data_IF_037976969210
#
_entry.id   IF_037976969210
#
_cell.length_a   1.000
_cell.length_b   1.000
_cell.length_c   1.000
_cell.angle_alpha   90.00
_cell.angle_beta   90.00
_cell.angle_gamma   90.00
#
_symmetry.space_group_name_H-M   'P 1'
#
loop_
_entity.id
_entity.type
_entity.pdbx_description
1 polymer ?
#
# COMPACT_ATOMS: atom_id res chain seq x y z
N UNK A 1 -13.91 19.67 1.93
CA UNK A 1 -12.46 19.83 2.83
C UNK A 1 -12.07 18.39 2.33
N UNK A 2 -13.18 17.13 3.24
CA UNK A 2 -12.82 15.26 3.29
C UNK A 2 -13.54 15.23 1.71
N UNK A 3 -14.06 16.10 0.90
CA UNK A 3 -14.67 15.32 -0.51
C UNK A 3 -13.31 16.17 -1.84
N UNK A 4 -12.69 17.18 -1.23
CA UNK A 4 -11.88 17.62 -1.75
C UNK A 4 -10.63 16.21 -1.97
N UNK A 5 -10.25 15.92 -0.94
CA UNK A 5 -9.26 14.81 -0.54
C UNK A 5 -9.35 13.51 -1.26
N UNK A 6 -10.81 13.33 -1.64
CA UNK A 6 -11.39 11.98 -1.96
C UNK A 6 -11.47 12.07 -3.47
N UNK A 7 -11.19 13.49 -3.52
CA UNK A 7 -11.69 13.80 -5.16
C UNK A 7 -10.19 13.29 -5.85
N UNK A 8 -9.07 14.20 -5.57
CA UNK A 8 -8.05 14.02 -5.72
C UNK A 8 -7.36 12.49 -5.40
N UNK A 9 -7.63 11.83 -4.76
CA UNK A 9 -7.21 10.36 -5.05
C UNK A 9 -7.82 9.95 -5.53
N UNK A 10 -9.26 9.74 -6.07
CA UNK A 10 -9.86 9.24 -7.23
C UNK A 10 -8.62 9.44 -9.03
N UNK A 11 -8.88 10.90 -8.77
CA UNK A 11 -7.73 11.60 -10.48
C UNK A 11 -6.73 10.55 -9.79
N UNK A 12 -6.06 10.67 -8.36
CA UNK A 12 -4.94 9.70 -8.40
C UNK A 12 -5.01 8.35 -8.99
N UNK A 13 -5.98 7.40 -8.71
CA UNK A 13 -6.28 6.64 -8.88
C UNK A 13 -5.98 6.21 -10.61
N UNK A 14 -6.54 7.24 -11.28
CA UNK A 14 -6.33 7.23 -12.59
C UNK A 14 -5.28 7.48 -12.91
N UNK A 15 -4.31 8.20 -12.68
CA UNK A 15 -3.01 8.53 -12.97
C UNK A 15 -2.12 6.94 -12.96
N UNK A 16 -2.21 6.60 -11.65
CA UNK A 16 -1.52 5.10 -11.17
C UNK A 16 -2.22 4.04 -12.15
N UNK A 17 -3.68 3.90 -12.40
CA UNK A 17 -4.33 3.13 -13.34
C UNK A 17 -4.53 2.37 -12.20
N UNK A 18 -4.68 2.23 -11.14
CA UNK A 18 -5.03 1.24 -10.00
C UNK A 18 -6.38 1.67 -9.07
N UNK A 19 -6.66 0.96 -8.47
CA UNK A 19 -8.11 1.60 -7.77
C UNK A 19 -7.59 0.70 -6.41
N UNK A 20 -7.99 1.86 -5.42
CA UNK A 20 -8.06 1.27 -3.60
C UNK A 20 -8.69 1.13 -3.09
N UNK A 21 -8.61 -0.22 -2.44
CA UNK A 21 -10.07 -0.32 -1.41
C UNK A 21 -10.62 1.00 -0.69
N UNK A 22 -11.91 0.75 -0.44
CA UNK A 22 -12.91 1.69 0.54
C UNK A 22 -12.13 2.22 1.95
N UNK A 23 -11.26 0.69 2.46
CA UNK A 23 -10.77 1.49 3.58
C UNK A 23 -9.35 2.13 2.99
N UNK A 24 -8.54 2.28 2.04
CA UNK A 24 -7.30 2.61 2.28
C UNK A 24 -7.73 4.20 1.68
N UNK A 25 -8.56 4.57 0.59
CA UNK A 25 -9.67 5.70 0.37
C UNK A 25 -9.89 6.70 1.99
N UNK A 26 -10.31 6.28 2.31
CA UNK A 26 -10.74 6.35 4.05
C UNK A 26 -9.76 6.91 4.31
N UNK A 27 -8.55 6.60 4.40
CA UNK A 27 -7.20 6.08 5.12
C UNK A 27 -6.19 7.59 4.64
N UNK A 28 -6.22 7.30 3.53
CA UNK A 28 -4.84 8.23 2.75
C UNK A 28 -6.31 9.71 2.86
N UNK A 29 -7.33 9.51 2.64
CA UNK A 29 -8.35 11.01 2.96
C UNK A 29 -8.03 11.41 3.93
N UNK A 30 -8.43 10.86 5.41
CA UNK A 30 -7.76 11.47 6.70
C UNK A 30 -6.49 11.99 6.53
N UNK A 31 -4.92 10.60 6.05
CA UNK A 31 -4.18 11.14 6.19
C UNK A 31 -3.82 12.44 5.88
N UNK A 32 -4.05 12.81 4.35
CA UNK A 32 -3.83 13.74 3.51
C UNK A 32 -4.43 15.29 4.20
N UNK A 33 -5.75 15.25 4.94
CA UNK A 33 -6.39 16.06 5.98
C UNK A 33 -5.63 16.51 6.92
N UNK A 34 -5.41 15.67 8.20
CA UNK A 34 -4.46 15.54 8.86
C UNK A 34 -2.92 16.34 8.45
N UNK A 35 -2.30 16.07 7.31
CA UNK A 35 -0.96 16.55 6.94
C UNK A 35 -1.13 18.04 6.73
N UNK A 36 -2.67 18.38 5.78
CA UNK A 36 -2.56 19.82 5.24
C UNK A 36 -2.91 20.38 6.63
N UNK A 37 -3.45 20.28 7.56
CA UNK A 37 -3.95 20.79 9.00
C UNK A 37 -2.86 21.11 9.28
N UNK A 38 -1.38 20.12 9.72
CA UNK A 38 -0.51 20.15 10.55
C UNK A 38 0.65 21.01 9.63
N UNK A 39 0.59 21.34 8.30
CA UNK A 39 1.67 21.98 7.71
C UNK A 39 1.14 23.42 7.53
N UNK A 40 -0.51 23.58 7.85
CA UNK A 40 -1.12 24.91 7.64
C UNK A 40 -0.62 25.39 9.50
N UNK A 41 -0.54 24.76 10.13
CA UNK A 41 -0.05 25.12 11.83
C UNK A 41 1.29 25.51 11.93
N UNK A 42 1.99 25.21 10.58
CA UNK A 42 3.39 25.22 10.90
C UNK A 42 4.23 24.39 11.61
N UNK A 43 3.48 22.77 12.11
CA UNK A 43 4.08 21.75 12.32
C UNK A 43 4.48 20.38 11.38
N UNK A 44 5.05 21.31 10.04
CA UNK A 44 5.80 20.06 9.28
C UNK A 44 6.99 19.49 9.35
N UNK A 45 6.98 18.43 9.20
CA UNK A 45 7.87 17.48 9.52
C UNK A 45 9.14 17.45 8.52
N UNK A 46 9.97 18.09 9.33
CA UNK A 46 11.33 18.64 8.85
C UNK A 46 12.34 17.90 8.64
N UNK A 47 11.74 16.41 9.13
CA UNK A 47 13.13 15.11 9.52
C UNK A 47 13.60 15.07 7.85
N UNK A 48 14.83 15.04 7.28
CA UNK A 48 15.38 14.47 6.26
C UNK A 48 15.52 13.29 6.00
N UNK A 49 14.98 12.59 5.16
CA UNK A 49 14.41 10.98 5.10
C UNK A 49 15.67 10.72 3.66
N UNK A 50 16.44 9.33 3.79
CA UNK A 50 16.72 9.02 2.68
C UNK A 50 15.97 8.50 1.85
N UNK A 51 15.65 9.22 0.83
CA UNK A 51 14.58 8.79 -0.22
C UNK A 51 15.04 8.69 -1.32
N UNK A 52 16.33 7.87 -1.03
CA UNK A 52 17.29 8.15 -2.96
C UNK A 52 16.30 6.25 -3.05
N UNK A 53 15.99 5.83 -2.39
CA UNK A 53 15.35 4.06 -2.82
C UNK A 53 13.91 4.38 -3.27
N UNK A 54 13.29 5.20 -3.19
CA UNK A 54 11.95 5.56 -3.45
C UNK A 54 11.94 6.50 -4.59
N UNK A 55 12.45 7.52 -4.54
CA UNK A 55 12.69 8.41 -5.82
C UNK A 55 12.23 7.93 -7.22
N UNK A 56 12.53 6.88 -7.39
CA UNK A 56 11.76 6.00 -8.49
C UNK A 56 10.63 5.49 -8.95
N UNK A 57 9.76 5.83 -7.81
CA UNK A 57 8.53 5.15 -7.57
C UNK A 57 7.46 5.93 -7.80
N UNK A 58 7.14 5.69 -8.70
CA UNK A 58 5.51 6.29 -9.06
C UNK A 58 5.46 7.02 -8.07
N UNK A 59 4.88 6.56 -6.86
CA UNK A 59 4.15 7.38 -5.52
C UNK A 59 5.18 7.93 -5.22
N UNK A 60 6.01 8.03 -4.78
CA UNK A 60 6.93 8.94 -4.66
C UNK A 60 6.54 10.39 -5.47
N UNK A 61 6.60 10.49 -6.85
CA UNK A 61 6.17 11.14 -7.71
C UNK A 61 5.08 11.94 -7.56
N UNK A 62 3.87 11.08 -7.25
CA UNK A 62 2.22 11.17 -6.87
C UNK A 62 2.57 12.20 -5.33
N UNK A 63 3.34 12.01 -4.46
CA UNK A 63 3.51 12.16 -3.54
C UNK A 63 3.65 14.16 -3.82
N UNK A 64 4.99 13.41 -4.34
CA UNK A 64 5.46 15.30 -4.94
C UNK A 64 4.49 16.15 -5.50
N UNK A 65 3.18 15.36 -6.32
CA UNK A 65 2.43 16.10 -7.07
C UNK A 65 1.61 16.21 -5.94
N UNK A 66 1.10 15.45 -5.16
CA UNK A 66 -0.11 16.16 -3.91
C UNK A 66 0.51 17.11 -3.31
N UNK A 67 1.64 17.15 -2.69
CA UNK A 67 2.27 18.24 -2.12
C UNK A 67 1.83 19.33 -2.52
N UNK A 68 2.03 19.70 -4.05
CA UNK A 68 2.10 20.55 -4.84
C UNK A 68 0.30 21.05 -4.92
N UNK A 69 -0.81 20.41 -4.88
CA UNK A 69 -2.05 20.08 -4.06
C UNK A 69 -2.43 20.42 -2.75
N UNK A 70 -2.10 19.94 -1.91
CA UNK A 70 -2.41 20.30 -0.91
C UNK A 70 -1.62 21.86 -0.09
N UNK A 71 -1.01 21.75 -0.55
CA UNK A 71 -0.18 23.19 -0.33
C UNK A 71 -0.64 24.46 -0.91
N UNK A 72 -2.12 24.47 -1.19
CA UNK A 72 -2.95 25.52 -1.97
C UNK A 72 -2.75 27.32 -1.83
N UNK A 73 -1.62 27.26 -1.69
CA UNK A 73 -0.85 28.48 -0.97
C UNK A 73 0.75 28.56 -2.13
N UNK A 74 0.89 29.80 -2.54
CA UNK A 74 1.89 30.18 -3.96
C UNK A 74 3.28 30.25 -3.55
N UNK A 75 3.29 29.50 -2.36
CA UNK A 75 4.88 29.82 -1.85
C UNK A 75 5.48 28.82 -1.23
N UNK A 76 4.41 27.57 -1.08
CA UNK A 76 5.13 26.81 0.50
C UNK A 76 5.35 25.07 -0.33
N UNK A 77 5.98 24.69 -0.95
CA UNK A 77 6.48 23.45 -1.19
C UNK A 77 6.65 22.51 0.04
N UNK A 78 5.68 21.07 -0.05
CA UNK A 78 5.97 20.47 1.03
C UNK A 78 7.65 20.20 0.96
N UNK A 79 7.74 19.89 2.78
CA UNK A 79 9.07 19.58 3.09
C UNK A 79 9.31 18.05 2.43
N UNK A 80 10.73 17.44 2.50
CA UNK A 80 11.07 16.27 1.93
C UNK A 80 10.22 15.05 2.80
N UNK A 81 10.29 15.28 3.86
CA UNK A 81 9.51 14.42 5.40
C UNK A 81 8.14 14.32 4.71
N UNK A 82 8.17 15.31 4.82
CA UNK A 82 6.38 15.38 4.44
C UNK A 82 6.20 14.12 2.57
N UNK A 83 6.68 14.61 1.95
CA UNK A 83 6.91 14.24 0.68
C UNK A 83 6.82 12.22 0.92
N UNK A 84 8.04 12.01 1.54
CA UNK A 84 8.44 10.95 2.11
C UNK A 84 6.93 10.21 3.42
N UNK A 85 6.69 10.62 3.84
CA UNK A 85 5.73 10.32 4.69
C UNK A 85 4.18 9.72 3.54
N UNK A 86 4.01 10.63 2.87
CA UNK A 86 3.08 10.52 2.29
C UNK A 86 3.24 9.35 1.03
N UNK A 87 3.74 9.26 0.36
CA UNK A 87 5.10 8.23 -0.44
C UNK A 87 4.50 7.08 -0.07
N UNK A 88 5.09 6.45 1.67
CA UNK A 88 5.02 5.53 2.61
C UNK A 88 3.53 5.23 2.77
N UNK A 89 2.68 6.37 2.71
CA UNK A 89 1.12 5.55 3.04
C UNK A 89 0.33 4.96 1.33
N UNK A 90 1.03 5.92 0.97
CA UNK A 90 0.57 5.20 -1.10
C UNK A 90 1.25 4.33 -0.98
N UNK A 91 2.44 3.80 -1.03
CA UNK A 91 2.92 2.39 -0.85
C UNK A 91 2.28 1.36 0.23
N UNK A 92 2.06 1.91 1.38
CA UNK A 92 1.04 1.18 3.03
C UNK A 92 -0.30 0.64 2.24
N UNK A 93 -1.12 1.68 1.22
CA UNK A 93 -2.25 1.38 0.79
C UNK A 93 -2.45 0.17 0.11
N UNK A 94 -3.74 -0.36 0.61
CA UNK A 94 -4.17 -2.06 -0.26
C UNK A 94 -5.22 -1.34 -1.12
N UNK A 95 -4.82 -2.28 -2.33
CA UNK A 95 -5.10 -1.70 -3.77
C UNK A 95 -6.33 -2.86 -3.98
N UNK A 96 -7.77 -2.39 -4.54
CA UNK A 96 -8.50 -3.59 -5.33
C UNK A 96 -8.65 -3.67 -6.46
N UNK A 97 -7.83 -3.24 -7.06
CA UNK A 97 -7.65 -3.35 -8.41
C UNK A 97 -6.48 -2.41 -9.04
N UNK A 98 -5.72 -3.64 -10.37
CA UNK A 98 -5.11 -3.08 -10.81
C UNK A 98 -5.01 -2.77 -11.77
N UNK A 99 -5.80 -1.97 -13.44
CA UNK A 99 -6.01 -1.27 -14.66
C UNK A 99 -5.01 -1.89 -15.33
N UNK A 100 -3.67 -1.94 -14.73
CA UNK A 100 -2.34 -2.22 -16.22
C UNK A 100 -2.17 -3.47 -16.40
N UNK A 101 -2.91 -4.44 -15.68
CA UNK A 101 -2.21 -5.92 -15.67
C UNK A 101 -2.71 -6.83 -16.85
N UNK A 102 -2.86 -5.88 -17.91
CA UNK A 102 -2.69 -6.27 -18.88
C UNK A 102 -1.20 -6.83 -19.86
N UNK A 103 -0.74 -6.29 -19.13
CA UNK A 103 0.86 -6.64 -19.33
C UNK A 103 1.47 -7.19 -17.87
N UNK A 104 1.16 -8.47 -18.38
CA UNK A 104 2.20 -9.37 -17.02
C UNK A 104 3.42 -8.85 -17.56
N UNK A 105 4.10 -7.87 -16.39
CA UNK A 105 4.72 -7.69 -15.68
C UNK A 105 5.79 -8.27 -15.37
N UNK A 106 7.32 -9.09 -15.16
CA UNK A 106 7.92 -9.84 -14.79
C UNK A 106 8.19 -10.28 -13.23
N UNK A 107 7.78 -9.10 -12.41
CA UNK A 107 7.18 -8.74 -11.04
C UNK A 107 5.92 -9.45 -11.14
N UNK A 108 4.87 -8.93 -11.28
CA UNK A 108 3.53 -9.95 -11.33
C UNK A 108 3.35 -10.66 -11.21
N UNK A 109 4.79 -11.62 -12.44
CA UNK A 109 4.24 -12.89 -12.57
C UNK A 109 5.38 -13.34 -11.23
N UNK A 110 6.38 -12.60 -11.01
CA UNK A 110 7.06 -13.25 -9.51
C UNK A 110 6.59 -13.26 -8.39
N UNK A 111 5.66 -12.30 -7.85
CA UNK A 111 4.50 -12.55 -7.47
C UNK A 111 3.55 -13.63 -7.07
N UNK A 112 3.13 -14.10 -8.33
CA UNK A 112 2.03 -14.68 -8.50
C UNK A 112 2.92 -16.60 -8.36
N UNK A 113 3.95 -16.44 -8.68
CA UNK A 113 4.53 -17.37 -8.66
C UNK A 113 4.70 -18.10 -7.06
N UNK A 114 5.18 -16.75 -6.09
CA UNK A 114 5.01 -16.86 -4.99
C UNK A 114 4.01 -16.91 -4.42
N UNK A 115 2.35 -16.18 -4.64
CA UNK A 115 1.44 -17.14 -4.11
C UNK A 115 0.94 -18.59 -4.34
N UNK A 116 1.51 -18.81 -5.69
CA UNK A 116 1.16 -20.14 -5.48
C UNK A 116 2.17 -21.11 -5.19
N UNK A 117 2.76 -20.95 -4.92
CA UNK A 117 3.43 -21.68 -3.86
C UNK A 117 3.05 -21.57 -2.61
N UNK A 118 2.77 -20.63 -1.79
CA UNK A 118 2.13 -20.49 -0.67
C UNK A 118 0.94 -21.15 -0.46
N UNK A 119 -0.36 -21.07 -1.61
CA UNK A 119 -1.36 -21.88 -1.76
C UNK A 119 -1.20 -23.24 -1.27
N UNK A 120 -0.32 -23.64 -2.36
CA UNK A 120 0.03 -25.13 -2.32
C UNK A 120 0.49 -25.79 -1.06
N UNK A 121 1.22 -25.13 -0.61
CA UNK A 121 1.96 -25.64 1.17
C UNK A 121 0.95 -25.26 2.05
N UNK A 122 0.01 -24.51 1.44
CA UNK A 122 -1.52 -24.43 2.63
C UNK A 122 -2.50 -25.66 2.69
N UNK A 123 -2.47 -25.62 1.08
CA UNK A 123 -3.51 -27.06 1.08
C UNK A 123 -2.96 -28.00 1.46
N UNK A 124 -2.03 -28.51 1.66
CA UNK A 124 -1.02 -29.74 2.41
C UNK A 124 -1.48 -29.39 3.58
N UNK A 125 -0.61 -28.63 4.57
CA UNK A 125 -0.72 -27.95 6.26
C UNK A 125 -2.39 -27.75 6.77
N UNK A 126 -3.53 -27.70 5.63
CA UNK A 126 -4.49 -27.67 5.89
C UNK A 126 -5.15 -28.45 5.51
N UNK A 127 -5.33 -29.78 5.02
CA UNK A 127 -5.81 -30.73 4.11
C UNK A 127 -7.07 -29.70 3.57
N UNK A 128 -6.67 -29.11 2.78
CA UNK A 128 -8.13 -27.89 1.82
C UNK A 128 -7.91 -27.53 0.55
N UNK A 129 -8.23 -27.78 -0.32
CA UNK A 129 -8.00 -27.13 -1.37
C UNK A 129 -8.78 -25.57 -1.42
N UNK A 130 -7.41 -24.95 -2.05
CA UNK A 130 -7.86 -23.59 -2.18
C UNK A 130 -7.42 -23.26 -4.30
N UNK A 131 -6.73 -23.99 -4.71
CA UNK A 131 -5.61 -23.94 -5.53
C UNK A 131 -6.83 -23.53 -6.89
N UNK A 132 -7.97 -24.09 -7.10
CA UNK A 132 -8.80 -23.22 -8.25
C UNK A 132 -9.90 -22.10 -7.95
N UNK A 133 -9.31 -21.24 -6.66
CA UNK A 133 -10.02 -20.10 -5.97
C UNK A 133 -9.30 -19.15 -6.64
N UNK A 134 -9.71 -18.58 -8.21
CA UNK A 134 -9.22 -17.23 -8.45
C UNK A 134 -9.37 -15.91 -7.83
N UNK A 135 -10.37 -15.92 -7.07
CA UNK A 135 -10.42 -14.87 -5.88
C UNK A 135 -9.54 -14.50 -5.15
N UNK A 136 -9.53 -15.96 -4.27
CA UNK A 136 -7.81 -16.00 -3.35
C UNK A 136 -6.76 -15.48 -3.71
N UNK A 137 -6.37 -16.08 -4.86
CA UNK A 137 -5.03 -15.72 -5.56
C UNK A 137 -5.36 -14.21 -6.56
N UNK A 138 -5.99 -13.87 -6.56
CA UNK A 138 -5.80 -12.77 -7.50
C UNK A 138 -5.49 -11.49 -5.84
N UNK A 139 -6.57 -12.37 -5.07
CA UNK A 139 -6.78 -11.30 -3.64
C UNK A 139 -5.39 -11.17 -2.97
N UNK A 140 -4.33 -12.18 -3.12
CA UNK A 140 -3.43 -12.78 -2.42
C UNK A 140 -1.94 -11.93 -3.17
N UNK A 141 -1.94 -11.70 -4.56
CA UNK A 141 -1.54 -11.15 -5.81
C UNK A 141 -1.82 -9.66 -5.20
N UNK A 142 -2.75 -9.23 -5.60
CA UNK A 142 -2.87 -8.19 -4.74
C UNK A 142 -2.44 -7.38 -3.51
N UNK A 143 -2.17 -8.34 -2.29
CA UNK A 143 -2.09 -8.15 -0.96
C UNK A 143 -0.27 -8.35 -1.02
N UNK A 144 -0.15 -9.02 -1.77
CA UNK A 144 1.81 -9.74 -1.60
C UNK A 144 2.16 -8.52 -2.40
N UNK A 145 2.23 -8.13 -3.27
CA UNK A 145 2.83 -7.26 -4.56
C UNK A 145 3.18 -6.03 -3.36
N UNK A 146 2.21 -5.30 -2.55
CA UNK A 146 2.43 -3.68 -1.99
C UNK A 146 3.31 -4.15 -0.85
N UNK A 147 3.15 -5.82 -0.28
CA UNK A 147 3.85 -5.69 1.17
C UNK A 147 5.12 -6.47 0.62
N UNK A 148 5.51 -6.95 -0.38
CA UNK A 148 7.16 -6.97 -1.05
C UNK A 148 7.65 -5.86 -1.21
N UNK A 149 6.99 -4.78 -1.82
CA UNK A 149 7.96 -3.36 -1.92
C UNK A 149 8.04 -2.64 -0.80
N UNK A 150 7.25 -2.78 0.33
CA UNK A 150 7.41 -2.23 1.32
C UNK A 150 8.96 -3.16 2.14
N UNK A 151 8.72 -4.26 1.88
CA UNK A 151 10.13 -5.12 2.57
C UNK A 151 11.47 -4.84 2.08
N UNK A 152 11.39 -4.72 0.41
CA UNK A 152 12.30 -4.11 -0.10
C UNK A 152 12.90 -2.65 -0.05
N UNK A 153 11.89 -1.95 0.89
CA UNK A 153 12.22 -0.81 1.07
C UNK A 153 12.85 -0.17 2.95
N UNK A 154 12.89 -1.62 2.77
CA UNK A 154 13.00 -1.54 4.59
C UNK A 154 11.54 -1.26 5.50
N UNK A 155 10.58 -1.24 4.93
CA UNK A 155 9.54 -0.70 5.90
C UNK A 155 8.66 -1.89 6.10
N UNK A 156 8.80 -2.14 7.68
CA UNK A 156 7.93 -3.01 8.32
C UNK A 156 6.78 -2.32 9.43
N UNK A 157 5.95 -3.04 8.60
CA UNK A 157 4.00 -2.03 9.09
C UNK A 157 3.80 -3.77 10.73
N UNK A 158 3.82 -3.02 11.64
CA UNK A 158 3.66 -3.71 12.81
C UNK A 158 1.65 -4.49 12.42
N UNK A 159 1.67 -5.82 12.68
CA UNK A 159 0.07 -6.14 12.21
C UNK A 159 -0.81 -6.21 13.48
N UNK A 160 -1.33 -4.94 14.29
CA UNK A 160 -2.49 -4.94 15.13
C UNK A 160 -3.16 -6.36 15.45
N UNK A 161 -3.29 -7.13 14.69
CA UNK A 161 -4.10 -8.24 15.01
C UNK A 161 -3.28 -9.72 14.99
N UNK A 162 -2.03 -9.59 15.53
CA UNK A 162 -1.30 -10.74 15.45
C UNK A 162 -1.89 -11.97 16.44
N UNK A 163 -1.95 -11.16 17.68
CA UNK A 163 -2.40 -12.11 18.29
C UNK A 163 -3.50 -12.73 18.78
N UNK A 164 -4.58 -11.58 17.64
CA UNK A 164 -6.13 -12.34 17.62
C UNK A 164 -5.64 -13.01 16.57
N UNK A 165 -5.21 -13.17 15.32
CA UNK A 165 -4.96 -14.26 14.57
C UNK A 165 -5.03 -15.59 14.80
N UNK A 166 -3.94 -15.16 15.83
CA UNK A 166 -2.97 -16.65 16.55
C UNK A 166 -4.08 -17.25 17.43
N UNK A 167 -4.87 -16.80 18.31
CA UNK A 167 -5.58 -17.03 19.28
C UNK A 167 -6.76 -17.80 18.53
N UNK A 168 -7.65 -17.00 17.76
CA UNK A 168 -8.96 -17.49 17.04
C UNK A 168 -8.72 -18.33 15.86
N UNK A 169 -7.77 -17.94 14.86
CA UNK A 169 -7.22 -18.75 13.89
C UNK A 169 -5.82 -19.58 13.41
N UNK A 170 -5.41 -20.30 14.81
CA UNK A 170 -4.41 -20.78 15.46
C UNK A 170 -3.66 -21.92 14.26
N UNK A 171 -4.93 -22.58 13.74
CA UNK A 171 -4.45 -23.97 12.43
C UNK A 171 -4.33 -22.66 11.49
N UNK A 172 -4.85 -21.64 11.06
CA UNK A 172 -4.07 -20.94 10.00
C UNK A 172 -3.20 -20.06 10.17
N UNK A 173 -2.94 -19.52 11.04
CA UNK A 173 -1.95 -18.86 11.39
C UNK A 173 -0.62 -19.57 11.53
N UNK A 174 -0.71 -20.82 12.13
CA UNK A 174 1.00 -21.70 12.10
C UNK A 174 1.15 -22.23 10.33
N UNK A 175 0.16 -22.70 9.57
CA UNK A 175 -0.10 -22.56 8.60
C UNK A 175 0.56 -22.02 7.67
N UNK A 176 0.27 -20.85 7.54
CA UNK A 176 0.24 -19.39 6.96
C UNK A 176 2.09 -19.25 7.44
N UNK A 177 2.49 -19.36 8.81
CA UNK A 177 3.96 -19.02 8.92
C UNK A 177 4.94 -20.45 8.75
N UNK A 178 4.41 -20.96 8.19
CA UNK A 178 4.99 -22.59 7.88
C UNK A 178 5.23 -22.13 6.17
N UNK A 179 4.65 -21.93 5.46
CA UNK A 179 4.18 -21.97 4.14
C UNK A 179 4.94 -20.51 3.55
N UNK A 180 5.44 -19.48 4.39
CA UNK A 180 6.02 -18.09 4.04
C UNK A 180 7.09 -18.14 4.49
#
# INVERSE_FOLDING_TARGET
>A
VLDDTRDIIKNMQGVLDIEYTDHSIRHLSLYLLITQNRVRMGHEIKEEKDVRSITHLPEYQIAKWLGGKLSNFEEHQLSQGEVYNIAMQLLAAKIWKNKSENKIDEESFKVRQLVMRIIAEMEILLEMEFFENAVLIDGLCNHMKPAINRMKQGVFTENQYIDFLEEKYSKVYVATIKAC
#
